data_IF_149083852190
#
_entry.id   IF_149083852190
#
_cell.length_a   1.000
_cell.length_b   1.000
_cell.length_c   1.000
_cell.angle_alpha   90.00
_cell.angle_beta   90.00
_cell.angle_gamma   90.00
#
_symmetry.space_group_name_H-M   'P 1'
#
loop_
_entity.id
_entity.type
_entity.pdbx_description
1 polymer ?
#
# COMPACT_ATOMS: atom_id res chain seq x y z
N UNK A 1 -34.51 8.58 31.29
CA UNK A 1 -33.48 7.68 31.33
C UNK A 1 -33.36 8.05 29.61
N UNK A 2 -33.92 8.37 28.94
CA UNK A 2 -34.04 8.33 26.91
C UNK A 2 -32.58 9.66 26.80
N UNK A 3 -32.56 11.19 27.54
CA UNK A 3 -31.60 12.11 27.18
C UNK A 3 -30.02 11.58 27.59
N UNK A 4 -29.93 10.58 28.39
CA UNK A 4 -28.81 10.29 29.12
C UNK A 4 -28.49 9.20 27.90
N UNK A 5 -28.84 8.37 27.82
CA UNK A 5 -28.82 7.49 26.11
C UNK A 5 -28.46 8.24 25.04
N UNK A 6 -29.34 9.14 24.50
CA UNK A 6 -28.84 9.74 23.81
C UNK A 6 -27.70 10.26 23.32
N UNK A 7 -27.39 10.95 24.68
CA UNK A 7 -25.79 11.78 25.20
C UNK A 7 -24.65 10.76 25.03
N UNK A 8 -25.07 9.88 25.24
CA UNK A 8 -23.89 8.58 25.31
C UNK A 8 -24.00 7.69 23.68
N UNK A 9 -25.13 7.71 22.54
CA UNK A 9 -24.84 7.54 21.76
C UNK A 9 -24.34 8.42 20.71
N UNK A 10 -24.46 9.58 21.04
CA UNK A 10 -23.93 10.76 20.53
C UNK A 10 -22.21 11.20 20.92
N UNK A 11 -21.87 10.78 22.03
CA UNK A 11 -20.69 10.74 22.21
C UNK A 11 -19.90 9.57 21.63
N UNK A 12 -20.11 8.44 21.78
CA UNK A 12 -19.99 7.31 20.95
C UNK A 12 -19.66 7.54 19.57
N UNK A 13 -20.74 8.14 19.05
CA UNK A 13 -19.70 8.06 17.59
C UNK A 13 -18.73 9.43 17.27
N UNK A 14 -18.71 10.24 18.14
CA UNK A 14 -17.78 11.63 18.48
C UNK A 14 -15.95 10.54 18.76
N UNK A 15 -16.17 9.59 19.09
CA UNK A 15 -14.92 8.67 19.25
C UNK A 15 -14.55 7.46 18.31
N UNK A 16 -15.83 7.59 17.40
CA UNK A 16 -15.08 6.28 16.55
C UNK A 16 -14.79 7.17 14.95
N UNK A 17 -13.49 6.58 15.17
CA UNK A 17 -12.73 6.88 13.85
C UNK A 17 -12.94 6.33 12.72
N UNK A 18 -12.97 7.25 11.36
CA UNK A 18 -12.46 7.00 10.56
C UNK A 18 -11.89 5.95 9.82
N UNK A 19 -12.03 5.47 8.94
CA UNK A 19 -10.69 4.55 8.22
C UNK A 19 -11.36 4.84 6.42
N UNK A 20 -10.08 6.15 5.94
CA UNK A 20 -10.56 5.95 4.76
C UNK A 20 -8.94 5.03 4.25
N UNK A 21 -9.21 4.37 2.85
CA UNK A 21 -8.20 3.91 2.04
C UNK A 21 -7.98 4.48 0.51
N UNK A 22 -7.33 4.99 -0.20
CA UNK A 22 -7.27 5.35 -1.25
C UNK A 22 -5.81 4.50 -2.01
N UNK A 23 -6.11 4.13 -2.71
CA UNK A 23 -5.48 3.15 -4.05
C UNK A 23 -4.73 4.10 -4.85
N UNK A 24 -3.28 3.92 -5.51
CA UNK A 24 -2.62 4.48 -6.52
C UNK A 24 -2.51 3.16 -7.87
N UNK A 25 -2.27 3.66 -8.76
CA UNK A 25 -2.27 2.84 -9.88
C UNK A 25 -1.76 1.48 -9.84
N UNK A 26 -2.53 0.51 -9.76
CA UNK A 26 -1.90 -1.27 -9.90
C UNK A 26 -0.72 -0.76 -11.41
N UNK A 27 0.40 -2.00 -11.07
CA UNK A 27 1.00 -2.05 -11.64
C UNK A 27 1.68 -3.56 -12.07
N UNK A 28 1.68 -4.48 -12.73
CA UNK A 28 2.33 -5.46 -12.72
C UNK A 28 3.98 -5.42 -13.51
N UNK A 29 4.56 -6.20 -12.64
CA UNK A 29 5.69 -6.36 -12.62
C UNK A 29 6.59 -7.86 -13.64
N UNK A 30 6.78 -7.79 -14.34
CA UNK A 30 7.56 -8.76 -15.26
C UNK A 30 8.80 -8.94 -15.58
N UNK A 31 9.51 -9.75 -14.96
CA UNK A 31 10.70 -10.22 -14.94
C UNK A 31 11.53 -10.06 -16.60
N UNK A 32 12.27 -9.72 -16.74
CA UNK A 32 13.24 -9.69 -18.02
C UNK A 32 13.51 -10.91 -18.42
N UNK A 33 13.61 -11.40 -19.47
CA UNK A 33 13.86 -12.78 -20.17
C UNK A 33 15.05 -13.01 -19.41
N UNK A 34 15.20 -14.15 -19.23
CA UNK A 34 16.81 -14.15 -18.91
C UNK A 34 17.01 -14.20 -17.55
N UNK A 35 16.50 -13.23 -17.04
CA UNK A 35 16.76 -12.64 -15.29
C UNK A 35 16.44 -13.64 -14.16
N UNK A 36 17.06 -13.64 -13.05
CA UNK A 36 16.78 -14.62 -11.94
C UNK A 36 15.43 -14.20 -11.25
N UNK A 37 14.54 -12.98 -11.53
CA UNK A 37 13.57 -11.95 -10.77
C UNK A 37 12.64 -13.04 -10.58
N UNK A 38 12.91 -14.05 -9.47
CA UNK A 38 11.37 -15.15 -8.95
C UNK A 38 10.47 -14.09 -7.95
N UNK A 39 9.56 -14.94 -7.31
CA UNK A 39 9.04 -13.63 -5.87
C UNK A 39 9.92 -13.65 -5.08
N UNK A 40 10.90 -15.01 -4.79
CA UNK A 40 11.82 -14.44 -3.78
C UNK A 40 12.63 -13.22 -3.89
N UNK A 41 13.29 -12.92 -5.22
CA UNK A 41 14.10 -12.20 -5.23
C UNK A 41 13.67 -10.95 -5.34
N UNK A 42 12.21 -10.78 -5.87
CA UNK A 42 11.36 -9.43 -5.85
C UNK A 42 11.22 -9.46 -4.55
N UNK A 43 11.04 -9.92 -3.49
CA UNK A 43 10.46 -9.67 -2.45
C UNK A 43 11.50 -9.10 -1.87
N UNK A 44 12.78 -9.90 -1.93
CA UNK A 44 13.88 -9.33 -1.27
C UNK A 44 14.41 -7.96 -1.60
N UNK A 45 14.52 -7.74 -3.31
CA UNK A 45 14.43 -6.41 -3.62
C UNK A 45 13.72 -5.09 -3.06
N UNK A 46 12.31 -5.71 -3.21
CA UNK A 46 11.43 -4.77 -2.74
C UNK A 46 11.57 -4.56 -1.02
N UNK A 47 11.88 -5.84 -0.50
CA UNK A 47 12.24 -5.56 1.12
C UNK A 47 13.44 -4.44 1.14
N UNK A 48 14.50 -4.62 0.31
CA UNK A 48 15.63 -3.38 0.77
C UNK A 48 15.08 -2.25 -0.13
N UNK A 49 14.57 -2.01 -1.20
CA UNK A 49 14.53 -0.66 -1.67
C UNK A 49 13.61 0.07 -1.17
N UNK A 50 12.21 -0.43 -0.15
CA UNK A 50 11.78 0.36 0.69
C UNK A 50 12.04 0.26 1.72
N UNK A 51 13.00 -0.77 2.64
CA UNK A 51 13.74 -0.07 4.02
C UNK A 51 14.23 0.74 3.87
N UNK A 52 15.44 1.45 2.42
CA UNK A 52 16.14 2.41 2.46
C UNK A 52 15.20 3.63 2.88
N UNK A 53 14.14 3.74 2.53
CA UNK A 53 12.76 4.60 2.51
C UNK A 53 12.05 4.51 3.62
N UNK A 54 12.48 4.11 4.58
CA UNK A 54 11.93 3.88 6.23
C UNK A 54 10.61 2.86 6.45
N UNK A 55 10.56 1.93 5.42
CA UNK A 55 9.14 1.23 4.73
C UNK A 55 9.82 0.15 5.83
N UNK A 56 8.52 -0.78 6.36
CA UNK A 56 8.55 -1.79 7.33
C UNK A 56 8.54 -2.97 6.29
N UNK A 57 8.85 -4.04 6.20
CA UNK A 57 8.24 -4.89 5.20
C UNK A 57 8.10 -5.88 6.30
N UNK A 58 6.95 -6.65 6.01
CA UNK A 58 6.17 -7.76 6.71
C UNK A 58 6.34 -8.72 5.91
N UNK A 59 6.48 -10.14 5.64
CA UNK A 59 5.91 -10.99 4.99
C UNK A 59 4.69 -12.00 5.25
N UNK A 60 3.65 -11.94 4.10
CA UNK A 60 2.39 -12.56 4.76
C UNK A 60 3.01 -14.21 4.79
N UNK A 61 3.01 -14.82 6.39
CA UNK A 61 3.29 -16.17 5.53
C UNK A 61 2.22 -17.09 4.95
N UNK A 62 0.33 -16.91 5.20
CA UNK A 62 -0.53 -17.33 4.16
C UNK A 62 -0.75 -16.17 3.05
N UNK A 63 -0.92 -16.77 1.95
CA UNK A 63 -1.02 -15.60 0.99
C UNK A 63 0.11 -15.47 -0.03
N UNK A 64 1.43 -15.88 0.58
CA UNK A 64 2.55 -15.36 0.00
C UNK A 64 3.20 -13.67 -0.41
N UNK A 65 2.15 -12.77 0.34
CA UNK A 65 2.00 -11.67 0.26
C UNK A 65 3.38 -10.68 0.39
N UNK A 66 4.26 -10.05 -0.06
CA UNK A 66 4.97 -8.89 1.00
C UNK A 66 3.95 -7.61 1.00
N UNK A 67 3.80 -6.93 2.31
CA UNK A 67 3.44 -5.46 2.79
C UNK A 67 4.70 -4.98 3.54
N UNK A 68 4.85 -3.53 2.77
CA UNK A 68 5.73 -2.69 3.24
C UNK A 68 5.22 -1.43 3.61
N UNK A 69 5.60 -1.06 5.31
CA UNK A 69 4.01 -0.06 5.53
C UNK A 69 5.38 1.19 6.50
N UNK A 70 4.76 2.24 5.73
CA UNK A 70 5.79 3.62 6.29
C UNK A 70 4.75 4.47 6.58
N UNK A 71 4.75 5.23 7.51
CA UNK A 71 3.82 6.50 7.98
C UNK A 71 4.08 7.70 7.47
N UNK A 72 3.10 8.87 7.16
CA UNK A 72 3.27 9.28 6.46
C UNK A 72 3.42 10.61 7.36
N UNK A 73 1.93 10.30 8.14
CA UNK A 73 1.66 11.43 9.59
C UNK A 73 1.33 10.59 10.14
N UNK A 74 1.75 11.13 11.92
CA UNK A 74 1.79 10.36 13.12
C UNK A 74 1.09 11.74 13.61
N UNK A 75 -0.61 12.06 13.81
CA UNK A 75 -0.93 13.28 14.66
C UNK A 75 -1.79 12.63 15.63
N UNK A 76 -1.77 12.69 16.87
CA UNK A 76 -2.94 12.27 17.67
C UNK A 76 -4.60 12.11 17.63
N UNK A 77 -5.00 12.81 16.24
CA UNK A 77 -5.93 12.87 15.94
C UNK A 77 -6.08 11.91 14.41
N UNK A 78 -5.33 11.88 13.58
CA UNK A 78 -4.90 11.27 12.73
C UNK A 78 -4.09 10.98 12.22
N UNK A 79 -3.61 9.60 11.56
CA UNK A 79 -2.90 8.95 11.33
C UNK A 79 -2.82 8.55 9.52
N UNK A 80 -1.83 9.11 8.80
CA UNK A 80 -1.66 8.55 7.77
C UNK A 80 -0.74 7.89 7.22
N UNK A 81 -0.70 6.82 6.62
CA UNK A 81 0.44 5.71 6.14
C UNK A 81 0.30 5.31 4.98
N UNK A 82 1.49 5.13 4.33
CA UNK A 82 1.60 4.06 3.02
C UNK A 82 1.67 3.12 3.00
N UNK A 83 0.91 1.73 2.48
CA UNK A 83 1.33 0.53 2.45
C UNK A 83 1.34 0.57 0.80
N UNK A 84 2.38 -1.07 0.80
CA UNK A 84 2.26 -1.35 -0.56
C UNK A 84 2.76 -2.52 -0.35
N UNK A 85 2.25 -3.16 -1.39
CA UNK A 85 1.86 -4.82 -1.39
C UNK A 85 2.58 -5.52 -3.01
N UNK A 86 2.95 -6.02 -2.61
CA UNK A 86 3.50 -6.70 -3.99
C UNK A 86 2.66 -8.79 -3.73
N UNK A 87 1.58 -8.66 -4.61
CA UNK A 87 1.07 -9.85 -4.64
C UNK A 87 1.81 -11.25 -6.16
N UNK A 88 1.82 -11.99 -5.38
CA UNK A 88 2.18 -13.07 -6.40
C UNK A 88 1.07 -13.28 -7.47
N UNK A 89 1.01 -13.57 -8.61
CA UNK A 89 0.48 -14.26 -9.52
C UNK A 89 0.20 -15.48 -9.67
N UNK A 90 0.27 -16.06 -10.21
CA UNK A 90 0.52 -17.53 -10.46
C UNK A 90 1.54 -17.42 -11.53
N UNK A 91 2.57 -18.22 -11.41
CA UNK A 91 4.25 -18.24 -11.41
C UNK A 91 4.41 -17.81 -12.73
N UNK A 92 3.28 -18.14 -13.87
CA UNK A 92 3.67 -17.54 -15.28
C UNK A 92 3.45 -16.37 -15.32
N UNK A 93 3.10 -15.55 -14.66
CA UNK A 93 2.33 -14.04 -14.58
C UNK A 93 3.02 -13.28 -14.29
N UNK A 94 2.59 -11.61 -14.48
CA UNK A 94 3.79 -10.82 -13.57
C UNK A 94 3.18 -10.28 -12.33
N UNK A 95 4.32 -10.25 -11.03
CA UNK A 95 3.56 -9.79 -9.76
C UNK A 95 2.76 -8.58 -9.97
N UNK A 96 1.67 -8.33 -9.18
CA UNK A 96 1.24 -7.08 -8.76
C UNK A 96 1.56 -6.50 -7.51
N UNK A 97 1.96 -5.08 -8.18
CA UNK A 97 2.18 -4.19 -6.74
C UNK A 97 0.98 -2.87 -6.93
N UNK A 98 0.71 -2.83 -5.42
CA UNK A 98 -0.14 -2.18 -5.15
C UNK A 98 0.22 -1.00 -4.10
N UNK A 99 0.07 0.02 -4.33
CA UNK A 99 0.53 1.31 -2.94
C UNK A 99 -1.32 1.62 -2.51
N UNK A 100 -1.33 1.68 -1.46
CA UNK A 100 -2.46 1.99 -0.64
C UNK A 100 -2.12 3.70 0.60
N UNK A 101 -2.48 4.38 0.12
CA UNK A 101 -3.04 5.56 1.79
C UNK A 101 -4.14 4.78 2.33
N UNK A 102 -3.37 4.50 3.61
CA UNK A 102 -4.24 4.73 4.46
C UNK A 102 -4.32 5.67 5.72
N UNK A 103 -5.54 6.38 6.23
CA UNK A 103 -5.85 7.43 6.80
C UNK A 103 -6.80 7.26 7.57
N UNK A 104 -6.77 6.50 9.12
CA UNK A 104 -7.18 6.71 10.00
C UNK A 104 -7.45 7.70 11.28
N UNK A 105 -8.18 7.90 12.01
CA UNK A 105 -8.50 9.40 12.34
C UNK A 105 -10.00 9.55 12.73
N UNK A 106 -10.48 11.16 13.03
CA UNK A 106 -11.59 11.79 13.35
C UNK A 106 -12.09 12.45 12.05
N UNK A 107 -11.10 12.41 11.02
CA UNK A 107 -11.53 13.19 9.61
C UNK A 107 -12.25 12.34 9.03
N UNK A 108 -13.39 13.16 8.50
CA UNK A 108 -14.56 12.10 7.77
C UNK A 108 -14.26 12.28 6.77
N UNK A 109 -14.22 10.91 4.95
CA UNK A 109 -13.41 10.30 3.98
C UNK A 109 -13.41 11.50 3.15
N UNK A 110 -15.19 12.42 3.09
CA UNK A 110 -15.51 13.52 2.41
C UNK A 110 -14.52 14.79 2.15
N UNK A 111 -13.69 14.62 3.61
CA UNK A 111 -12.29 16.20 3.49
C UNK A 111 -11.07 15.53 3.04
N UNK A 112 -10.83 14.18 2.71
CA UNK A 112 -9.61 13.78 2.62
C UNK A 112 -9.68 13.46 0.86
N UNK A 113 -8.99 13.72 -0.18
CA UNK A 113 -8.49 13.72 -1.09
C UNK A 113 -8.82 11.56 -1.69
N UNK A 114 -9.19 11.69 -2.73
CA UNK A 114 -9.49 10.18 -2.68
C UNK A 114 -8.40 10.30 -4.19
N UNK A 115 -7.34 11.00 -4.34
CA UNK A 115 -6.33 11.14 -5.53
C UNK A 115 -5.01 10.70 -4.73
N UNK A 116 -3.87 9.61 -5.04
CA UNK A 116 -3.35 9.22 -4.15
C UNK A 116 -2.50 8.72 -5.03
N UNK A 117 -0.70 8.88 -4.99
CA UNK A 117 0.27 8.55 -6.20
C UNK A 117 1.32 8.18 -5.40
N UNK A 118 2.02 7.51 -5.06
CA UNK A 118 3.21 6.80 -4.50
C UNK A 118 4.19 6.92 -5.09
N UNK A 119 5.35 7.73 -5.16
CA UNK A 119 6.34 8.08 -5.77
C UNK A 119 7.74 7.23 -5.80
N UNK A 120 7.40 6.19 -4.34
CA UNK A 120 8.33 5.40 -3.90
C UNK A 120 8.30 3.97 -4.78
N UNK A 121 6.63 3.88 -5.48
CA UNK A 121 6.42 2.76 -6.19
C UNK A 121 6.96 2.98 -7.46
N UNK A 122 6.99 4.11 -8.07
CA UNK A 122 7.42 4.61 -9.37
C UNK A 122 8.95 4.95 -9.26
N UNK A 123 9.42 4.95 -8.36
CA UNK A 123 10.57 4.74 -8.22
C UNK A 123 11.30 3.50 -8.21
N UNK A 124 10.97 2.42 -7.45
CA UNK A 124 11.44 0.68 -6.91
C UNK A 124 10.90 0.44 -8.90
N UNK A 125 9.87 0.73 -9.83
CA UNK A 125 9.79 0.15 -10.55
C UNK A 125 11.30 0.86 -11.82
N UNK A 126 11.70 2.36 -11.61
CA UNK A 126 12.86 2.20 -12.74
C UNK A 126 14.40 1.45 -11.99
N UNK A 127 14.08 1.66 -10.45
CA UNK A 127 15.64 0.72 -10.45
C UNK A 127 15.26 -0.96 -10.55
N UNK A 128 13.96 -1.74 -10.56
CA UNK A 128 13.90 -2.62 -11.32
C UNK A 128 14.29 -2.64 -12.87
N UNK A 129 14.28 -1.61 -13.42
CA UNK A 129 14.22 -1.60 -15.14
C UNK A 129 16.36 -1.41 -14.81
N UNK A 130 16.66 -0.37 -14.01
CA UNK A 130 17.63 -0.02 -14.17
C UNK A 130 18.94 -0.95 -13.84
N UNK A 131 17.99 -2.30 -12.90
CA UNK A 131 19.02 -3.26 -12.87
C UNK A 131 18.88 -4.18 -13.41
N UNK A 132 18.23 -4.35 -15.09
CA UNK A 132 17.62 -5.26 -15.84
C UNK A 132 16.98 -6.31 -15.23
N UNK A 133 16.35 -6.65 -14.08
CA UNK A 133 15.52 -7.58 -13.14
C UNK A 133 14.26 -7.70 -13.76
N UNK A 134 13.56 -6.33 -13.61
CA UNK A 134 11.64 -6.52 -13.83
C UNK A 134 11.38 -4.98 -14.77
N UNK A 135 10.36 -5.02 -15.28
CA UNK A 135 9.95 -3.96 -16.35
C UNK A 135 8.34 -3.90 -15.52
N UNK A 136 7.89 -2.64 -15.03
CA UNK A 136 6.85 -2.22 -14.50
C UNK A 136 5.72 -2.04 -15.38
N UNK A 137 4.41 -2.51 -15.73
CA UNK A 137 3.61 -2.01 -16.30
C UNK A 137 2.18 -1.11 -15.88
N UNK A 138 1.45 -0.33 -15.66
CA UNK A 138 0.30 -0.23 -15.72
C UNK A 138 -0.73 -0.97 -15.58
N UNK A 139 -1.54 -1.06 -14.66
CA UNK A 139 -2.62 -2.50 -15.33
C UNK A 139 -3.93 -1.60 -15.59
N UNK A 140 -4.83 -2.15 -16.86
CA UNK A 140 -5.75 -1.17 -17.17
C UNK A 140 -6.80 -1.36 -16.24
N UNK A 141 -7.29 -0.14 -15.86
CA UNK A 141 -8.34 0.32 -14.99
C UNK A 141 -9.42 -1.61 -15.37
N UNK A 142 -9.89 -2.09 -14.06
CA UNK A 142 -10.73 -2.65 -14.52
C UNK A 142 -12.30 -1.96 -14.23
N UNK A 143 -12.98 -1.08 -14.96
CA UNK A 143 -14.18 -0.69 -15.19
C UNK A 143 -15.14 -1.20 -14.71
#
# INVERSE_FOLDING_TARGET
MTKLKTLLFLSLALVAGCTNVTSDAARSVYPVTGSSLNTEALFSAASDFFGERSYRCDREREGGILRCYRKLRDLYIHQTRAEVMVLPDDEVHAHTLYANRWDEGLIPGELISKEYTNPDVLAFCEHLKAQALGECRLQPESG
#
